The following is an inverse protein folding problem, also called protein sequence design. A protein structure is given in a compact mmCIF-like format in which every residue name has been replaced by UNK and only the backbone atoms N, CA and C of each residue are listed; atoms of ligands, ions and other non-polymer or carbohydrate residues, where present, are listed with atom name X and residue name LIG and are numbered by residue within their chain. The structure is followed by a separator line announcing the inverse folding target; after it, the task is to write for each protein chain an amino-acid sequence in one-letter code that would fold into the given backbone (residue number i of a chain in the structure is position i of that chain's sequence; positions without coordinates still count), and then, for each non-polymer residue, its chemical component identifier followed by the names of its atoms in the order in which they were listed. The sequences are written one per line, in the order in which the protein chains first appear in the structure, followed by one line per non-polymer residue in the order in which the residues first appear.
data_IF_844051239879
#
_entry.id   IF_844051239879
#
_cell.length_a   1.000
_cell.length_b   1.000
_cell.length_c   1.000
_cell.angle_alpha   90.00
_cell.angle_beta   90.00
_cell.angle_gamma   90.00
#
_symmetry.space_group_name_H-M   'P 1'
#
loop_
_entity.id
_entity.type
_entity.pdbx_description
1 polymer ?
#
# COMPACT_ATOMS: atom_id res chain seq x y z
N UNK A 1 -5.06 -21.18 16.60
CA UNK A 1 -4.79 -21.43 15.52
C UNK A 1 -3.93 -20.34 14.24
N UNK A 2 -2.97 -20.75 13.92
CA UNK A 2 -1.70 -19.26 13.17
C UNK A 2 -1.70 -20.51 12.07
N UNK A 3 -2.67 -19.91 11.17
CA UNK A 3 -2.64 -20.10 9.99
C UNK A 3 -1.16 -19.39 9.34
N UNK A 4 0.29 -19.88 8.95
CA UNK A 4 0.97 -19.83 8.02
C UNK A 4 0.73 -20.59 6.54
N UNK A 5 -0.18 -19.47 5.90
CA UNK A 5 0.10 -19.63 4.89
C UNK A 5 1.15 -19.49 3.97
N UNK A 6 1.71 -20.56 3.63
CA UNK A 6 3.32 -20.22 2.71
C UNK A 6 2.92 -19.88 1.24
N UNK A 7 2.14 -19.52 0.89
CA UNK A 7 1.71 -18.40 0.01
C UNK A 7 1.59 -17.01 -0.23
N UNK A 8 1.78 -16.37 -1.59
CA UNK A 8 1.26 -15.18 -1.97
C UNK A 8 -0.51 -15.18 -1.79
N UNK A 9 -0.80 -13.84 -1.29
CA UNK A 9 -1.96 -13.80 -1.13
C UNK A 9 -2.58 -13.24 -2.32
N UNK A 10 -1.62 -12.84 -3.46
CA UNK A 10 -2.21 -12.37 -4.71
C UNK A 10 -2.44 -13.39 -5.80
N UNK A 11 -1.23 -13.93 -5.69
CA UNK A 11 -0.49 -15.35 -6.93
C UNK A 11 -1.19 -16.60 -6.53
N UNK A 12 -1.18 -17.03 -5.19
CA UNK A 12 -1.54 -18.16 -4.64
C UNK A 12 0.26 -19.45 -5.00
N UNK A 13 1.37 -18.33 -5.34
CA UNK A 13 2.17 -19.26 -5.41
C UNK A 13 3.54 -19.36 -4.51
N UNK A 14 4.23 -20.39 -3.90
CA UNK A 14 5.01 -20.52 -2.54
C UNK A 14 5.55 -18.99 -2.21
N UNK A 15 5.59 -19.04 -1.25
CA UNK A 15 6.63 -18.09 -0.69
C UNK A 15 7.76 -18.60 -0.02
N UNK A 16 9.06 -18.56 0.20
CA UNK A 16 10.56 -18.27 0.54
C UNK A 16 10.19 -18.28 2.24
N UNK A 17 9.98 -16.60 2.16
CA UNK A 17 9.20 -16.46 3.62
C UNK A 17 7.88 -16.03 3.73
N UNK A 18 7.11 -16.92 4.33
CA UNK A 18 5.84 -17.46 4.56
C UNK A 18 5.24 -15.55 5.26
N UNK A 19 6.11 -15.18 6.05
CA UNK A 19 5.71 -13.88 6.63
C UNK A 19 5.55 -12.78 6.32
N UNK A 20 5.98 -12.69 4.72
CA UNK A 20 5.77 -11.49 3.99
C UNK A 20 4.85 -11.39 3.29
N UNK A 21 3.19 -12.32 2.99
CA UNK A 21 2.14 -12.55 2.98
C UNK A 21 2.34 -12.32 1.33
N UNK A 22 2.85 -11.51 0.48
CA UNK A 22 3.09 -10.74 -0.76
C UNK A 22 4.60 -11.34 -1.20
N UNK A 23 4.62 -11.60 -2.66
CA UNK A 23 6.07 -12.42 -3.43
C UNK A 23 6.13 -10.80 -4.10
N UNK A 24 7.85 -11.28 -3.98
CA UNK A 24 8.45 -10.08 -4.72
C UNK A 24 7.83 -9.40 -6.19
N UNK A 25 6.93 -10.61 -6.86
CA UNK A 25 6.83 -10.36 -8.56
C UNK A 25 5.67 -9.61 -8.06
N UNK A 26 4.44 -10.41 -7.35
CA UNK A 26 2.94 -9.40 -7.34
C UNK A 26 2.99 -7.87 -6.62
N UNK A 27 4.59 -7.86 -5.56
CA UNK A 27 4.55 -6.68 -4.98
C UNK A 27 5.11 -5.50 -6.13
N UNK A 28 6.03 -5.75 -7.27
CA UNK A 28 6.72 -5.42 -8.25
C UNK A 28 5.41 -4.77 -9.12
N UNK A 29 4.63 -5.70 -9.72
CA UNK A 29 3.26 -5.98 -10.63
C UNK A 29 2.14 -5.24 -9.77
N UNK A 30 2.53 -4.31 -8.53
CA UNK A 30 1.76 -3.45 -8.13
C UNK A 30 1.40 -1.90 -8.64
N UNK A 31 0.14 -1.42 -9.01
CA UNK A 31 0.09 -0.38 -10.08
C UNK A 31 0.78 0.90 -9.40
N UNK A 32 1.55 1.41 -10.57
CA UNK A 32 2.53 2.90 -9.93
C UNK A 32 1.48 4.12 -9.17
N UNK A 33 2.09 5.05 -8.73
CA UNK A 33 1.13 6.18 -8.24
C UNK A 33 1.51 7.30 -8.93
N UNK A 34 0.67 7.46 -9.48
CA UNK A 34 0.65 9.24 -9.96
C UNK A 34 1.68 10.17 -9.66
N UNK A 35 2.38 11.04 -9.93
CA UNK A 35 2.36 12.33 -9.05
C UNK A 35 1.57 12.69 -7.95
N UNK A 36 1.74 12.46 -6.99
CA UNK A 36 0.47 13.13 -5.77
C UNK A 36 1.76 14.22 -5.30
N UNK A 37 0.81 15.38 -4.37
CA UNK A 37 1.36 16.71 -3.60
C UNK A 37 1.85 15.26 -2.14
N UNK A 38 3.18 15.48 -1.67
CA UNK A 38 3.63 14.78 -0.44
C UNK A 38 3.18 14.88 0.62
N UNK A 39 2.29 16.05 0.84
CA UNK A 39 1.94 16.47 1.86
C UNK A 39 -0.07 15.78 1.88
N UNK A 40 -0.79 15.66 1.01
CA UNK A 40 -2.38 15.78 1.11
C UNK A 40 -2.45 14.52 0.35
N UNK A 41 -1.47 13.81 -0.72
CA UNK A 41 -1.82 12.63 -1.27
C UNK A 41 -2.73 12.83 -2.78
N UNK A 42 -2.99 14.67 -2.56
CA UNK A 42 -4.19 14.35 -4.22
C UNK A 42 -2.72 14.57 -5.42
N UNK A 43 -3.39 13.54 -6.62
CA UNK A 43 -2.89 13.99 -7.85
C UNK A 43 -2.34 15.31 -8.60
N UNK A 44 -0.82 15.68 -9.02
CA UNK A 44 -0.42 16.61 -9.55
C UNK A 44 -0.28 15.93 -11.38
N UNK A 45 -0.27 17.83 -11.98
CA UNK A 45 -0.36 17.55 -12.81
C UNK A 45 1.23 17.33 -13.56
N UNK A 46 2.11 18.39 -12.51
CA UNK A 46 3.75 18.02 -12.72
C UNK A 46 4.19 17.48 -11.30
N UNK A 47 5.46 17.03 -11.39
CA UNK A 47 6.08 16.42 -10.51
C UNK A 47 6.44 17.23 -9.06
N UNK A 48 5.66 18.29 -8.85
CA UNK A 48 5.88 18.85 -7.82
C UNK A 48 5.97 18.95 -6.50
N UNK A 49 6.72 18.63 -5.09
CA UNK A 49 6.78 18.35 -3.65
C UNK A 49 5.29 18.77 -3.11
N UNK A 50 4.82 19.48 -3.33
CA UNK A 50 3.20 20.02 -2.77
C UNK A 50 2.60 20.77 -4.04
N UNK A 51 1.19 20.73 -3.48
CA UNK A 51 0.38 21.25 -4.31
C UNK A 51 -0.41 22.39 -3.92
N UNK A 52 -0.98 23.69 -4.63
CA UNK A 52 -1.05 24.88 -4.05
C UNK A 52 -1.89 25.16 -3.03
N UNK A 53 -2.92 24.31 -2.80
CA UNK A 53 -3.98 24.01 -1.77
C UNK A 53 -2.95 23.83 -0.39
N UNK A 54 -1.83 23.14 -0.86
CA UNK A 54 -0.89 22.63 0.34
C UNK A 54 -0.24 23.75 0.81
N UNK A 55 0.26 24.43 0.15
CA UNK A 55 1.03 25.71 0.43
C UNK A 55 0.17 26.77 0.69
N UNK A 56 -1.12 27.09 0.54
CA UNK A 56 -2.08 28.10 1.12
C UNK A 56 -2.58 27.48 2.69
N UNK A 57 -2.90 26.59 3.00
CA UNK A 57 -3.47 26.32 3.85
C UNK A 57 -3.38 24.39 3.93
N UNK A 58 -1.73 24.44 4.80
CA UNK A 58 -1.75 23.14 4.85
C UNK A 58 -2.74 22.40 5.58
N UNK A 59 -2.81 20.98 5.69
CA UNK A 59 -3.58 19.75 6.34
C UNK A 59 -2.98 20.04 8.12
N UNK A 60 -3.60 19.28 9.00
CA UNK A 60 -2.97 19.31 10.27
C UNK A 60 -1.85 18.18 10.11
N UNK A 61 -1.52 17.09 9.30
CA UNK A 61 -0.67 16.64 8.87
C UNK A 61 0.27 16.90 8.02
N UNK A 62 1.63 16.05 8.10
CA UNK A 62 2.94 16.88 7.46
C UNK A 62 3.31 15.31 6.12
N UNK A 63 2.96 14.96 6.18
CA UNK A 63 2.87 13.48 4.72
C UNK A 63 1.58 12.80 4.68
N UNK A 64 1.77 12.13 3.77
CA UNK A 64 0.58 11.13 3.68
C UNK A 64 1.42 10.56 2.38
N UNK A 65 1.45 9.05 2.84
CA UNK A 65 2.45 7.76 2.00
C UNK A 65 0.72 7.02 1.56
N UNK A 66 1.19 6.44 0.36
CA UNK A 66 0.39 5.74 -0.17
C UNK A 66 0.92 4.37 -1.13
N UNK A 67 1.00 3.32 -0.39
CA UNK A 67 1.40 2.18 -1.65
C UNK A 67 1.21 2.30 -3.24
N UNK A 68 -0.04 2.43 -3.54
CA UNK A 68 -0.48 2.14 -4.47
C UNK A 68 -2.32 3.37 -4.59
N UNK A 69 -2.62 3.25 -5.48
CA UNK A 69 -4.23 4.03 -5.56
C UNK A 69 -5.45 2.67 -4.99
N UNK A 70 -6.54 2.90 -4.45
CA UNK A 70 -7.37 2.09 -3.84
C UNK A 70 -7.89 1.51 -5.19
N UNK A 71 -7.62 0.66 -5.79
CA UNK A 71 -7.47 -0.67 -7.07
C UNK A 71 -7.11 -1.77 -6.64
N UNK A 72 -7.34 -2.81 -7.57
CA UNK A 72 -6.92 -3.86 -7.61
C UNK A 72 -5.27 -4.16 -7.93
N UNK A 73 -4.79 -5.10 -7.50
CA UNK A 73 -5.00 -5.94 -6.30
C UNK A 73 -4.98 -5.65 -4.74
N UNK A 74 -4.41 -4.68 -4.31
CA UNK A 74 -4.91 -4.51 -2.72
C UNK A 74 -5.84 -4.16 -2.08
N UNK A 75 -7.12 -3.30 -3.37
CA UNK A 75 -8.30 -3.12 -3.07
C UNK A 75 -9.18 -3.85 -2.19
N UNK A 76 -8.92 -5.44 -2.69
CA UNK A 76 -9.64 -6.50 -2.31
C UNK A 76 -8.97 -7.07 -0.85
N UNK A 77 -7.58 -7.03 -0.78
CA UNK A 77 -7.25 -7.12 0.25
C UNK A 77 -7.62 -6.37 1.62
N UNK A 78 -7.15 -5.38 1.34
CA UNK A 78 -7.90 -3.99 2.22
C UNK A 78 -9.19 -4.68 2.47
N UNK A 79 -10.40 -4.49 1.77
CA UNK A 79 -11.46 -5.23 1.92
C UNK A 79 -11.64 -6.32 2.84
N UNK A 80 -11.01 -7.17 2.84
CA UNK A 80 -11.39 -8.58 3.43
C UNK A 80 -10.47 -8.14 5.29
N UNK A 81 -9.56 -7.04 5.11
CA UNK A 81 -9.03 -6.86 6.01
C UNK A 81 -10.36 -6.07 7.33
N UNK A 82 -10.79 -4.77 5.95
CA UNK A 82 -11.74 -4.08 7.00
C UNK A 82 -12.76 -4.48 7.49
N UNK A 83 -13.42 -5.44 6.46
CA UNK A 83 -15.41 -5.74 6.63
C UNK A 83 -15.36 -7.62 7.01
N UNK A 84 -13.95 -8.73 6.33
CA UNK A 84 -14.08 -10.33 6.77
C UNK A 84 -13.42 -10.65 7.49
N UNK A 85 -13.29 -9.80 8.68
CA UNK A 85 -12.26 -10.30 9.85
C UNK A 85 -11.26 -11.02 9.35
N UNK A 86 -9.99 -10.78 8.46
CA UNK A 86 -9.40 -11.70 7.68
C UNK A 86 -8.29 -10.76 8.23
N UNK A 87 -7.39 -11.00 9.70
CA UNK A 87 -6.19 -9.59 10.25
C UNK A 87 -5.14 -10.53 9.85
N UNK A 88 -5.05 -11.86 9.37
CA UNK A 88 -3.69 -12.22 8.85
C UNK A 88 -3.08 -11.44 8.11
N UNK A 89 -4.05 -10.92 6.90
CA UNK A 89 -3.41 -9.90 6.15
C UNK A 89 -2.66 -8.56 6.33
N UNK A 90 -3.26 -8.11 7.49
CA UNK A 90 -2.81 -7.10 7.96
C UNK A 90 -1.42 -6.91 7.94
N UNK A 91 -0.34 -7.71 8.49
CA UNK A 91 1.52 -7.63 8.37
C UNK A 91 1.99 -8.06 6.97
N UNK A 92 0.96 -8.48 5.97
CA UNK A 92 1.68 -8.57 4.34
C UNK A 92 1.02 -6.53 3.69
N UNK A 93 0.17 -6.12 4.18
CA UNK A 93 -0.23 -4.61 4.28
C UNK A 93 0.77 -3.60 5.03
N UNK A 94 0.81 -3.84 5.95
CA UNK A 94 1.68 -3.03 6.63
C UNK A 94 3.34 -3.44 6.60
N UNK A 95 3.67 -4.30 6.05
CA UNK A 95 5.26 -4.48 4.85
C UNK A 95 5.43 -3.79 4.13
N UNK A 96 4.08 -3.61 3.10
CA UNK A 96 4.14 -2.37 2.41
C UNK A 96 4.33 -1.19 2.49
N UNK A 97 3.92 -0.63 3.22
CA UNK A 97 3.06 0.57 3.84
C UNK A 97 5.04 0.76 4.29
N UNK A 98 5.78 0.04 5.36
CA UNK A 98 7.00 -0.04 5.54
C UNK A 98 7.72 0.45 5.04
N UNK A 99 7.93 -0.46 3.64
CA UNK A 99 8.86 -0.16 2.37
C UNK A 99 8.83 1.16 1.84
N UNK A 100 7.60 1.77 1.83
CA UNK A 100 7.24 2.92 1.47
C UNK A 100 8.18 3.95 2.52
N UNK A 101 7.99 4.05 3.83
CA UNK A 101 8.23 4.73 4.69
C UNK A 101 10.21 4.57 4.65
N UNK A 102 10.85 3.41 4.25
CA UNK A 102 12.24 3.19 3.88
C UNK A 102 12.69 3.27 2.93
N UNK A 103 11.73 3.73 1.65
CA UNK A 103 12.25 4.00 0.47
C UNK A 103 12.87 5.60 0.21
#
# INVERSE_FOLDING_TARGET
MVIIENYCLLCNQPLAIAVHGICGFCERGLPEMPPVCRRCGLPLVTPEPECGRCLQSPPPWQSLLAVTGYQPPLAALVHRLKYSGQTHIARALARLLLRRVLA
#
